data_IF_388274435018
#
_entry.id   IF_388274435018
#
_cell.length_a   1.000
_cell.length_b   1.000
_cell.length_c   1.000
_cell.angle_alpha   90.00
_cell.angle_beta   90.00
_cell.angle_gamma   90.00
#
_symmetry.space_group_name_H-M   'P 1'
#
loop_
_entity.id
_entity.type
_entity.pdbx_description
1 polymer ?
#
# COMPACT_ATOMS: atom_id res chain seq x y z
N UNK A 1 6.63 23.79 10.90
CA UNK A 1 6.85 22.59 10.63
C UNK A 1 7.45 22.74 9.00
N UNK A 2 8.87 21.87 8.66
CA UNK A 2 8.93 21.59 7.36
C UNK A 2 8.35 21.10 6.65
N UNK A 3 7.80 21.74 5.05
CA UNK A 3 6.74 21.07 4.48
C UNK A 3 7.21 19.62 3.98
N UNK A 4 8.66 19.26 4.22
CA UNK A 4 8.93 18.07 3.53
C UNK A 4 9.03 16.80 4.33
N UNK A 5 9.01 17.48 6.14
CA UNK A 5 8.41 16.67 6.88
C UNK A 5 7.08 16.04 6.94
N UNK A 6 6.56 17.09 6.61
CA UNK A 6 4.39 17.13 6.42
C UNK A 6 4.33 15.98 5.83
N UNK A 7 5.11 16.04 4.25
CA UNK A 7 4.73 14.95 3.24
C UNK A 7 5.45 13.71 3.61
N UNK A 8 6.47 13.81 4.17
CA UNK A 8 7.18 12.01 4.84
C UNK A 8 5.82 11.86 5.82
N UNK A 9 5.30 12.26 6.87
CA UNK A 9 4.35 11.76 7.66
C UNK A 9 3.52 11.56 7.54
N UNK A 10 3.02 12.33 6.14
CA UNK A 10 1.57 11.74 5.65
C UNK A 10 1.79 10.82 4.35
N UNK A 11 2.81 10.39 3.73
CA UNK A 11 3.26 9.14 3.38
C UNK A 11 2.76 8.20 4.45
N UNK A 12 3.90 7.74 5.68
CA UNK A 12 3.73 7.25 6.10
C UNK A 12 2.67 7.13 7.07
N UNK A 13 1.92 8.00 7.38
CA UNK A 13 0.60 7.56 7.43
C UNK A 13 -0.39 6.78 6.19
N UNK A 14 -0.23 7.50 4.76
CA UNK A 14 -1.09 6.38 4.50
C UNK A 14 -0.74 5.18 4.09
N UNK A 15 0.80 4.81 3.91
CA UNK A 15 0.96 3.75 3.87
C UNK A 15 1.17 2.15 4.98
N UNK A 16 1.02 2.92 6.26
CA UNK A 16 0.45 2.14 7.44
C UNK A 16 -1.48 1.84 7.30
N UNK A 17 -1.26 2.89 6.73
CA UNK A 17 -3.37 2.25 6.72
C UNK A 17 -3.56 1.77 5.80
N UNK A 18 -2.95 1.88 4.53
CA UNK A 18 -3.02 0.92 3.18
C UNK A 18 -2.53 -0.54 3.90
N UNK A 19 -1.24 -0.84 4.45
CA UNK A 19 -1.10 -2.03 5.41
C UNK A 19 -2.51 -2.66 6.17
N UNK A 20 -2.51 -1.48 7.10
CA UNK A 20 -3.79 -2.07 7.91
C UNK A 20 -4.99 -2.48 7.02
N UNK A 21 -5.53 -1.94 6.11
CA UNK A 21 -6.52 -2.07 4.67
C UNK A 21 -5.95 -3.32 4.49
N UNK A 22 -4.98 -3.91 3.90
CA UNK A 22 -4.47 -4.83 3.32
C UNK A 22 -4.40 -6.50 3.95
N UNK A 23 -4.06 -6.00 5.47
CA UNK A 23 -4.05 -7.32 6.10
C UNK A 23 -5.62 -7.77 6.64
N UNK A 24 -6.93 -6.83 6.57
CA UNK A 24 -7.97 -7.04 7.10
C UNK A 24 -8.63 -7.63 5.67
N UNK A 25 -8.03 -7.35 4.17
CA UNK A 25 -8.67 -7.58 3.38
C UNK A 25 -8.15 -8.99 2.88
N UNK A 26 -6.94 -9.33 3.21
CA UNK A 26 -5.99 -10.73 3.58
C UNK A 26 -7.16 -11.92 3.16
N UNK A 27 -6.87 -12.01 4.08
CA UNK A 27 -8.01 -13.37 4.70
C UNK A 27 -9.39 -13.26 3.21
N UNK A 28 -10.12 -12.18 3.63
CA UNK A 28 -11.24 -12.46 2.33
C UNK A 28 -10.74 -12.63 0.90
N UNK A 29 -9.66 -12.29 0.48
CA UNK A 29 -9.18 -12.13 -0.83
C UNK A 29 -8.42 -13.97 -1.00
N UNK A 30 -8.25 -14.23 -0.01
CA UNK A 30 -7.47 -15.70 -0.09
C UNK A 30 -8.55 -16.35 -0.08
N UNK A 31 -10.01 -16.48 0.38
CA UNK A 31 -10.93 -17.12 0.29
C UNK A 31 -11.29 -17.00 -1.43
N UNK A 32 -11.40 -15.85 -1.64
CA UNK A 32 -11.99 -15.55 -3.15
C UNK A 32 -10.54 -16.09 -4.26
N UNK A 33 -9.15 -16.90 -3.73
CA UNK A 33 -8.31 -16.57 -4.68
C UNK A 33 -8.76 -17.72 -5.56
N UNK A 34 -9.44 -18.31 -5.69
CA UNK A 34 -9.91 -19.54 -6.20
C UNK A 34 -10.67 -19.13 -7.53
N UNK A 35 -11.21 -17.90 -7.35
CA UNK A 35 -12.21 -17.35 -8.42
C UNK A 35 -11.28 -16.17 -8.94
N UNK A 36 -11.56 -16.18 -10.61
CA UNK A 36 -10.39 -15.05 -11.43
C UNK A 36 -10.00 -13.69 -11.09
N UNK A 37 -11.94 -13.35 -9.95
CA UNK A 37 -11.74 -12.33 -9.80
C UNK A 37 -11.05 -11.83 -8.31
N UNK A 38 -11.21 -12.51 -7.45
CA UNK A 38 -10.39 -12.95 -6.24
C UNK A 38 -8.66 -12.68 -6.75
N UNK A 39 -8.18 -13.64 -7.76
CA UNK A 39 -6.79 -13.45 -8.35
C UNK A 39 -6.69 -11.83 -8.83
N UNK A 40 -7.99 -11.52 -9.45
CA UNK A 40 -7.41 -9.97 -9.86
C UNK A 40 -7.19 -8.86 -8.92
N UNK A 41 -8.24 -8.76 -7.81
CA UNK A 41 -8.30 -8.04 -6.74
C UNK A 41 -6.85 -8.32 -5.77
N UNK A 42 -6.63 -9.42 -5.75
CA UNK A 42 -5.25 -9.79 -5.41
C UNK A 42 -4.03 -8.91 -5.49
N UNK A 43 -3.98 -8.82 -7.09
CA UNK A 43 -2.59 -8.38 -8.00
C UNK A 43 -2.56 -7.30 -8.35
N UNK A 44 -4.20 -6.60 -7.63
CA UNK A 44 -4.15 -5.20 -7.61
C UNK A 44 -4.13 -4.57 -6.53
N UNK A 45 -4.26 -4.74 -5.43
CA UNK A 45 -3.48 -4.70 -4.13
C UNK A 45 -2.45 -4.93 -3.91
N UNK A 46 -1.53 -5.79 -4.33
CA UNK A 46 -0.52 -6.39 -4.65
C UNK A 46 0.58 -4.99 -5.29
N UNK A 47 0.17 -4.76 -6.45
CA UNK A 47 0.65 -3.27 -7.54
C UNK A 47 0.44 -2.21 -6.38
N UNK A 48 -0.62 -1.89 -5.91
CA UNK A 48 -1.29 -0.87 -4.84
C UNK A 48 -0.17 -0.87 -4.11
N UNK A 49 0.46 -1.76 -2.90
CA UNK A 49 1.38 -1.83 -2.40
C UNK A 49 2.46 -1.76 -2.63
N UNK A 50 3.06 -1.86 -4.03
CA UNK A 50 4.23 -2.05 -4.72
C UNK A 50 4.39 -0.28 -5.26
N UNK A 51 3.64 0.39 -5.15
CA UNK A 51 3.45 1.62 -5.79
C UNK A 51 3.56 2.48 -4.43
N UNK A 52 3.15 2.28 -3.44
CA UNK A 52 3.30 3.44 -2.35
C UNK A 52 4.41 2.67 -1.98
N UNK A 53 5.10 1.49 -2.01
CA UNK A 53 7.01 1.68 -1.38
C UNK A 53 7.67 2.33 -2.49
N UNK A 54 7.24 2.07 -4.19
CA UNK A 54 8.15 2.88 -4.69
C UNK A 54 8.47 4.66 -4.55
N UNK A 55 7.01 5.08 -3.99
CA UNK A 55 6.96 6.61 -3.71
C UNK A 55 7.47 6.45 -2.30
N UNK A 56 7.68 5.56 -0.97
CA UNK A 56 8.40 6.02 0.06
C UNK A 56 9.62 6.00 -0.84
N UNK A 57 10.54 4.98 -1.78
CA UNK A 57 11.62 4.90 -1.90
C UNK A 57 12.36 6.37 -2.36
N UNK A 58 11.21 6.60 -3.38
CA UNK A 58 11.40 7.66 -4.50
C UNK A 58 11.76 8.89 -3.16
N UNK A 59 10.72 9.29 -2.16
CA UNK A 59 10.86 10.35 -1.43
C UNK A 59 12.36 10.33 -0.25
N UNK A 60 12.45 8.60 0.08
CA UNK A 60 13.75 8.62 0.86
C UNK A 60 15.24 9.09 0.00
N UNK A 61 15.01 8.76 -1.13
CA UNK A 61 16.37 8.82 -2.15
C UNK A 61 16.28 10.83 -2.42
N UNK A 62 15.21 11.70 -2.48
CA UNK A 62 15.43 13.23 -2.08
C UNK A 62 15.58 13.56 -1.25
N UNK A 63 15.59 13.07 -0.08
CA UNK A 63 15.75 14.11 1.28
C UNK A 63 17.39 13.32 2.11
#
# INVERSE_FOLDING_TARGET
MDPNVRTVLQILIFAVLYLILFIILLPSLIRLLDQTTGKIAYGVLVAGGVGVALRLRQLSQRI
#
